data_IF_684574320902
#
_entry.id   IF_684574320902
#
_cell.length_a   1.000
_cell.length_b   1.000
_cell.length_c   1.000
_cell.angle_alpha   90.00
_cell.angle_beta   90.00
_cell.angle_gamma   90.00
#
_symmetry.space_group_name_H-M   'P 1'
#
loop_
_entity.id
_entity.type
_entity.pdbx_description
1 polymer ?
#
# COMPACT_ATOMS: atom_id res chain seq x y z
N UNK A 1 -7.58 -22.75 -13.27
CA UNK A 1 -8.25 -21.82 -13.77
C UNK A 1 -7.75 -22.20 -15.53
N UNK A 2 -9.12 -22.51 -16.39
CA UNK A 2 -8.91 -22.45 -17.41
C UNK A 2 -9.03 -21.36 -18.29
N UNK A 3 -7.71 -21.20 -19.21
CA UNK A 3 -7.52 -19.93 -19.52
C UNK A 3 -7.71 -20.29 -21.35
N UNK A 4 -8.35 -19.47 -22.33
CA UNK A 4 -8.52 -19.65 -23.42
C UNK A 4 -7.58 -19.06 -24.39
N UNK A 5 -6.73 -19.59 -25.19
CA UNK A 5 -5.13 -19.00 -25.76
C UNK A 5 -6.06 -18.77 -26.96
N UNK A 6 -5.50 -17.56 -27.32
CA UNK A 6 -5.40 -17.02 -28.57
C UNK A 6 -4.23 -16.60 -29.42
N UNK A 7 -4.49 -16.47 -30.69
CA UNK A 7 -2.87 -16.62 -31.63
C UNK A 7 -3.29 -15.04 -32.08
N UNK A 8 -2.48 -14.37 -32.08
CA UNK A 8 -2.29 -13.06 -32.73
C UNK A 8 -1.12 -12.45 -33.81
N UNK A 9 -1.18 -12.49 -34.67
CA UNK A 9 0.19 -12.62 -35.91
C UNK A 9 1.45 -13.22 -35.01
N UNK A 10 0.76 -14.35 -34.91
CA UNK A 10 1.53 -15.56 -34.42
C UNK A 10 2.12 -15.90 -33.19
N UNK A 11 1.53 -14.94 -32.80
CA UNK A 11 2.13 -14.95 -30.99
C UNK A 11 1.13 -15.52 -29.97
N UNK A 12 1.19 -16.12 -29.03
CA UNK A 12 0.08 -16.18 -28.32
C UNK A 12 -0.59 -15.30 -27.17
N UNK A 13 -1.61 -14.90 -27.30
CA UNK A 13 -2.01 -14.33 -26.23
C UNK A 13 -2.85 -15.18 -25.35
N UNK A 14 -3.37 -15.04 -24.30
CA UNK A 14 -4.38 -15.14 -22.91
C UNK A 14 -5.14 -14.23 -23.02
N UNK A 15 -6.70 -14.97 -23.19
CA UNK A 15 -7.92 -13.97 -22.42
C UNK A 15 -8.09 -14.03 -21.24
N UNK A 16 -8.06 -12.97 -20.43
CA UNK A 16 -8.42 -12.42 -19.22
C UNK A 16 -9.41 -11.89 -18.80
N UNK A 17 -10.40 -12.59 -18.25
CA UNK A 17 -11.10 -11.01 -17.25
C UNK A 17 -10.66 -9.96 -17.26
N UNK A 18 -11.39 -8.95 -17.13
CA UNK A 18 -10.71 -7.35 -16.87
C UNK A 18 -10.12 -7.64 -15.56
N UNK A 19 -11.07 -8.41 -14.33
CA UNK A 19 -11.01 -8.48 -13.03
C UNK A 19 -9.51 -8.67 -12.71
N UNK A 20 -9.37 -10.17 -13.22
CA UNK A 20 -8.29 -11.05 -13.38
C UNK A 20 -7.33 -10.50 -13.84
N UNK A 21 -6.85 -9.84 -15.45
CA UNK A 21 -5.90 -9.10 -14.99
C UNK A 21 -5.42 -7.66 -14.35
N UNK A 22 -6.46 -6.74 -13.72
CA UNK A 22 -6.02 -6.21 -13.15
C UNK A 22 -5.14 -6.36 -12.07
N UNK A 23 -5.99 -7.68 -11.47
CA UNK A 23 -5.27 -8.08 -10.03
C UNK A 23 -3.76 -9.15 -10.52
N UNK A 24 -3.66 -9.46 -11.49
CA UNK A 24 -2.52 -10.11 -12.22
C UNK A 24 -1.27 -9.15 -12.75
N UNK A 25 -1.70 -8.20 -13.23
CA UNK A 25 -1.08 -7.12 -13.33
C UNK A 25 -0.39 -5.88 -12.20
N UNK A 26 -1.14 -5.85 -11.29
CA UNK A 26 -1.04 -5.47 -9.72
C UNK A 26 -0.25 -6.67 -8.82
N UNK A 27 -0.08 -8.17 -9.19
CA UNK A 27 1.04 -8.85 -8.82
C UNK A 27 2.12 -8.44 -9.04
N UNK A 28 2.49 -8.37 -11.05
CA UNK A 28 4.08 -7.58 -11.17
C UNK A 28 4.22 -6.43 -10.30
N UNK A 29 3.56 -6.01 -9.79
CA UNK A 29 3.87 -4.71 -8.77
C UNK A 29 3.44 -4.65 -7.57
N UNK A 30 4.25 -5.29 -6.93
CA UNK A 30 4.17 -5.24 -5.01
C UNK A 30 3.25 -4.64 -4.11
N UNK A 31 2.44 -4.06 -4.58
CA UNK A 31 2.07 -2.71 -4.14
C UNK A 31 0.80 -2.12 -4.17
N UNK A 32 -0.30 -2.78 -4.59
CA UNK A 32 -1.43 -2.27 -4.63
C UNK A 32 -2.11 -2.61 -3.11
N UNK A 33 -2.99 -1.71 -2.67
CA UNK A 33 -3.91 -1.81 -1.52
C UNK A 33 -5.20 -2.21 -1.83
N UNK A 34 -6.39 -2.65 -1.71
CA UNK A 34 -7.32 -3.42 -1.48
C UNK A 34 -8.52 -1.82 -2.06
N UNK A 35 -9.10 -1.66 -3.15
CA UNK A 35 -9.55 -0.59 -3.30
C UNK A 35 -10.79 -0.08 -2.40
N UNK A 36 -10.82 -1.06 -1.46
CA UNK A 36 -11.34 -0.55 0.17
C UNK A 36 -10.50 0.59 1.04
N UNK A 37 -9.39 0.00 0.92
CA UNK A 37 -8.42 1.05 1.75
C UNK A 37 -7.98 2.03 1.09
N UNK A 38 -8.08 2.61 -0.18
CA UNK A 38 -7.88 3.23 -1.23
C UNK A 38 -9.34 4.15 -1.30
N UNK A 39 -10.54 3.92 -0.89
CA UNK A 39 -11.60 4.72 -0.87
C UNK A 39 -11.40 5.46 0.66
N UNK A 40 -10.85 4.66 1.64
CA UNK A 40 -10.59 5.22 2.94
C UNK A 40 -9.41 6.12 2.55
N UNK A 41 -8.42 6.12 2.18
CA UNK A 41 -7.17 7.01 1.70
C UNK A 41 -7.62 8.46 1.78
N UNK A 42 -8.83 8.06 0.61
CA UNK A 42 -9.50 9.24 -0.26
C UNK A 42 -10.78 10.32 0.35
N UNK A 43 -10.85 9.89 1.78
CA UNK A 43 -11.94 10.57 2.54
C UNK A 43 -11.17 11.10 3.79
N UNK A 44 -9.80 11.54 3.93
CA UNK A 44 -9.02 12.75 4.50
C UNK A 44 -9.06 12.21 5.33
N UNK A 45 -10.08 11.80 6.07
CA UNK A 45 -10.55 11.69 7.88
C UNK A 45 -9.38 11.06 8.63
N UNK A 46 -8.17 10.38 8.36
CA UNK A 46 -7.68 9.52 9.13
C UNK A 46 -6.36 9.50 8.65
N UNK A 47 -5.31 10.06 9.62
CA UNK A 47 -3.95 9.48 8.90
C UNK A 47 -3.42 8.41 7.59
N UNK A 48 -2.60 8.24 6.30
CA UNK A 48 -2.83 7.31 5.67
C UNK A 48 -1.77 6.55 6.29
N UNK A 49 -0.83 7.14 7.20
CA UNK A 49 -0.34 6.04 7.72
C UNK A 49 -0.84 4.96 8.80
N UNK A 50 -2.14 5.50 9.60
CA UNK A 50 -2.83 4.42 10.60
C UNK A 50 -3.43 3.79 9.69
N UNK A 51 -4.16 4.35 8.33
CA UNK A 51 -4.98 3.12 7.45
C UNK A 51 -4.26 2.15 7.42
N UNK A 52 -3.07 2.36 6.87
CA UNK A 52 -2.44 1.36 6.06
C UNK A 52 -1.33 0.28 7.05
N UNK A 53 -1.15 0.79 7.91
CA UNK A 53 -0.46 0.00 9.12
C UNK A 53 -2.26 -0.67 9.84
N UNK A 54 -2.76 -0.27 9.87
CA UNK A 54 -4.32 -1.31 10.63
C UNK A 54 -4.47 -2.21 9.17
N UNK A 55 -4.81 -1.77 8.29
CA UNK A 55 -4.62 -2.92 7.46
C UNK A 55 -3.57 -3.91 7.10
N UNK A 56 -2.36 -3.75 7.59
CA UNK A 56 -1.54 -4.35 7.77
C UNK A 56 -1.26 -5.48 9.06
N UNK A 57 -2.59 -5.17 9.62
CA UNK A 57 -2.45 -5.49 10.77
C UNK A 57 -1.32 -5.27 11.89
N UNK A 58 -0.54 -4.61 11.56
CA UNK A 58 0.18 -3.78 12.32
C UNK A 58 -0.15 -3.19 13.24
N UNK A 59 0.49 -3.15 14.51
CA UNK A 59 0.29 -2.12 16.07
C UNK A 59 0.85 -0.62 16.00
N UNK A 60 0.85 0.14 16.48
CA UNK A 60 1.63 1.39 16.43
C UNK A 60 3.09 0.94 17.21
N UNK A 61 2.81 0.07 18.05
CA UNK A 61 4.19 -0.29 18.63
C UNK A 61 5.11 -1.56 17.50
N UNK A 62 4.47 -2.09 17.02
CA UNK A 62 5.25 -2.77 15.17
C UNK A 62 5.85 -2.22 14.16
N UNK A 63 4.98 -0.72 14.27
CA UNK A 63 5.20 -0.51 13.06
C UNK A 63 6.81 0.79 13.84
N UNK A 64 6.57 1.55 15.07
CA UNK A 64 7.50 2.02 15.77
C UNK A 64 8.95 1.00 15.66
N UNK A 65 9.07 0.10 15.99
CA UNK A 65 9.78 -1.13 16.14
C UNK A 65 10.76 -1.44 14.50
N UNK A 66 9.78 -1.21 13.78
CA UNK A 66 10.29 -1.77 12.25
C UNK A 66 10.76 -0.39 11.96
N UNK A 67 10.97 1.17 12.40
CA UNK A 67 11.16 1.99 11.76
C UNK A 67 12.06 2.62 12.64
N UNK A 68 12.40 2.12 13.56
CA UNK A 68 13.39 2.81 14.61
C UNK A 68 12.95 3.66 15.68
N UNK A 69 11.67 4.22 15.72
CA UNK A 69 11.15 4.96 16.26
C UNK A 69 10.47 5.22 17.41
N UNK A 70 10.45 6.10 18.28
CA UNK A 70 9.52 5.96 19.70
C UNK A 70 7.98 5.88 18.75
N UNK A 71 7.29 5.16 19.54
CA UNK A 71 5.92 4.85 19.80
C UNK A 71 5.24 6.21 19.72
N UNK A 72 5.79 7.15 20.74
CA UNK A 72 4.86 8.28 21.12
C UNK A 72 5.15 9.33 19.45
N UNK A 73 6.50 9.03 19.21
CA UNK A 73 6.77 10.04 17.75
C UNK A 73 6.01 9.58 16.82
N UNK A 74 5.45 8.54 16.41
CA UNK A 74 4.84 7.76 15.65
C UNK A 74 3.34 8.14 15.54
N UNK A 75 2.77 8.25 16.84
CA UNK A 75 1.91 9.06 17.19
C UNK A 75 1.05 10.38 16.49
N UNK A 76 2.43 11.07 17.31
CA UNK A 76 2.25 12.47 16.82
C UNK A 76 2.28 12.79 15.10
N UNK A 77 2.85 11.80 14.56
CA UNK A 77 2.90 11.54 12.97
C UNK A 77 1.20 11.18 12.53
N UNK A 78 1.06 9.66 13.29
CA UNK A 78 -0.65 9.34 12.90
C UNK A 78 -1.96 10.81 13.29
N UNK A 79 -1.53 11.26 14.41
CA UNK A 79 -2.54 12.52 14.52
C UNK A 79 -2.09 13.85 13.69
N UNK A 80 -1.31 13.73 13.00
CA UNK A 80 -1.10 15.10 12.30
C UNK A 80 -0.76 16.17 13.39
N UNK A 81 -0.14 15.99 14.54
CA UNK A 81 0.62 16.82 15.18
C UNK A 81 2.31 16.77 14.75
N UNK A 82 2.53 15.91 14.01
CA UNK A 82 4.16 15.80 13.54
C UNK A 82 4.12 15.84 11.86
N UNK A 83 4.47 16.62 11.26
CA UNK A 83 4.29 15.88 9.79
C UNK A 83 5.42 14.96 9.29
N UNK A 84 6.76 14.69 10.53
CA UNK A 84 7.68 13.74 10.41
C UNK A 84 9.03 14.01 9.43
N UNK A 85 9.76 13.77 9.72
CA UNK A 85 10.75 13.80 8.55
C UNK A 85 10.60 12.88 7.37
N UNK A 86 11.30 13.39 5.67
CA UNK A 86 11.03 13.16 4.77
C UNK A 86 12.21 11.75 5.17
N UNK A 87 12.87 11.48 5.81
CA UNK A 87 13.77 10.21 6.06
C UNK A 87 12.80 9.34 6.91
N UNK A 88 11.77 10.20 7.96
CA UNK A 88 11.00 8.84 8.92
C UNK A 88 9.97 8.54 7.74
N UNK A 89 9.37 9.41 7.18
CA UNK A 89 8.54 9.33 5.78
C UNK A 89 8.75 7.94 5.50
N UNK A 90 10.24 7.91 4.76
CA UNK A 90 10.42 7.17 3.91
C UNK A 90 10.81 5.68 4.73
N UNK A 91 11.33 5.99 6.08
CA UNK A 91 11.23 4.58 6.57
C UNK A 91 10.08 4.03 6.79
N UNK A 92 8.87 4.88 7.43
CA UNK A 92 7.37 4.59 7.36
C UNK A 92 6.80 4.00 6.05
N UNK A 93 7.29 4.42 5.21
CA UNK A 93 6.78 3.87 3.78
C UNK A 93 7.40 2.55 3.36
N UNK A 94 8.67 2.39 3.36
CA UNK A 94 9.27 0.92 3.26
C UNK A 94 8.52 0.11 4.00
N UNK A 95 8.61 0.07 5.53
CA UNK A 95 7.84 -0.56 6.64
C UNK A 95 6.67 -0.96 6.74
N UNK A 96 5.37 -0.33 5.71
CA UNK A 96 4.64 -0.52 5.49
C UNK A 96 4.24 -0.87 4.04
N UNK A 97 5.26 -1.21 3.27
CA UNK A 97 5.79 -1.79 1.78
C UNK A 97 4.40 -0.86 0.93
N UNK A 98 4.97 0.71 0.66
CA UNK A 98 4.08 1.52 0.15
C UNK A 98 4.98 2.48 -0.40
N UNK A 99 4.64 3.11 -1.69
CA UNK A 99 5.28 4.24 -1.98
C UNK A 99 5.20 5.64 -1.18
N UNK A 100 6.05 6.65 -1.08
CA UNK A 100 6.14 7.46 -0.33
C UNK A 100 4.78 8.23 -0.18
N UNK A 101 4.78 8.53 -1.60
CA UNK A 101 3.48 8.89 -2.61
C UNK A 101 1.73 8.62 -1.91
N UNK A 102 1.91 7.46 -1.22
CA UNK A 102 0.75 7.10 -0.56
C UNK A 102 0.97 7.80 1.25
N UNK A 103 1.86 8.54 1.50
CA UNK A 103 1.85 8.79 3.02
C UNK A 103 1.62 10.67 3.07
N UNK A 104 1.93 11.33 1.56
CA UNK A 104 2.01 12.54 1.86
C UNK A 104 0.54 13.21 1.20
#
# INVERSE_FOLDING_TARGET
>A
MNYDIIHIAGKPHVLVPLHDYTALKNEGKNNTLPGEVLQELALEKKSPIKIIRTYRGMTQDDLARATDISRPYLTEIETGRKDGSIKTLKSIANALGVPLEMLA
#
